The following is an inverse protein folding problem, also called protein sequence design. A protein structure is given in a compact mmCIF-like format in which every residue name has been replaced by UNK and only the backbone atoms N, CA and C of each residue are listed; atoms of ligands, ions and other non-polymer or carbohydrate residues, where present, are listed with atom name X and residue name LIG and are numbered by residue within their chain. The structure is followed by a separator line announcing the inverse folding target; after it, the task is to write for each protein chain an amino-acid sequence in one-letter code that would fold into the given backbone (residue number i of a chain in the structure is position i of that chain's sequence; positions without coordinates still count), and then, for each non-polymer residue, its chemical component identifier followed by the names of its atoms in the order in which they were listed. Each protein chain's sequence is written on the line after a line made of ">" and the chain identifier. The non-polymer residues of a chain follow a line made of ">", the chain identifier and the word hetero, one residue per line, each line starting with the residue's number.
data_IF_879002345606
#
_entry.id   IF_879002345606
#
_cell.length_a   1.000
_cell.length_b   1.000
_cell.length_c   1.000
_cell.angle_alpha   90.00
_cell.angle_beta   90.00
_cell.angle_gamma   90.00
#
_symmetry.space_group_name_H-M   'P 1'
#
loop_
_entity.id
_entity.type
_entity.pdbx_description
1 polymer ?
#
# COMPACT_ATOMS: atom_id res chain seq x y z
N UNK A 1 -0.49 5.44 -5.12
CA UNK A 1 -0.45 6.89 -5.96
C UNK A 1 -1.34 7.67 -5.83
N UNK A 2 -0.74 8.62 -5.01
CA UNK A 2 -1.45 10.09 -4.39
C UNK A 2 -1.26 11.46 -4.59
N UNK A 3 -1.66 12.55 -4.46
CA UNK A 3 -0.86 13.44 -4.95
C UNK A 3 -0.87 14.05 -3.53
N UNK A 4 0.51 14.47 -3.50
CA UNK A 4 1.11 14.91 -2.34
C UNK A 4 0.60 16.27 -1.64
N UNK A 5 0.03 16.02 -0.11
CA UNK A 5 -0.03 17.18 1.00
C UNK A 5 -1.85 17.74 0.99
N UNK A 6 -2.39 17.56 -0.80
CA UNK A 6 -3.31 18.73 -0.69
C UNK A 6 -5.10 17.42 -0.10
N UNK A 7 -5.13 18.12 0.99
CA UNK A 7 -6.01 17.54 1.65
C UNK A 7 -7.71 17.30 1.01
N UNK A 8 -7.34 19.13 0.24
CA UNK A 8 -9.27 18.45 -0.27
C UNK A 8 -9.68 18.47 -1.95
N UNK A 9 -8.94 17.69 -2.29
CA UNK A 9 -9.09 16.80 -3.46
C UNK A 9 -9.75 15.57 -2.99
N UNK A 10 -11.09 15.52 -4.05
CA UNK A 10 -11.48 14.35 -3.93
C UNK A 10 -11.42 13.20 -4.93
N UNK A 11 -10.27 14.01 -5.72
CA UNK A 11 -9.20 12.38 -6.93
C UNK A 11 -8.48 11.53 -6.26
N UNK A 12 -7.54 12.26 -5.05
CA UNK A 12 -7.07 11.32 -4.51
C UNK A 12 -7.14 9.96 -3.41
N UNK A 13 -8.43 10.33 -2.58
CA UNK A 13 -9.64 8.99 -2.20
C UNK A 13 -9.07 7.47 -2.60
N UNK A 14 -8.44 7.69 -3.89
CA UNK A 14 -7.91 6.01 -3.98
C UNK A 14 -6.63 6.25 -4.89
N UNK A 15 -6.33 4.80 -4.00
CA UNK A 15 -4.45 4.15 -4.30
C UNK A 15 -4.82 3.61 -5.81
N UNK A 16 -3.95 3.16 -6.34
CA UNK A 16 -3.75 2.27 -7.56
C UNK A 16 -2.62 0.96 -7.30
N UNK A 17 -2.93 0.54 -7.71
CA UNK A 17 -2.00 -0.69 -7.18
C UNK A 17 -1.88 -1.37 -8.98
N UNK A 18 -0.77 -1.68 -9.44
CA UNK A 18 -0.23 -1.83 -10.71
C UNK A 18 0.26 -3.32 -10.59
N UNK A 19 -0.56 -4.18 -11.48
CA UNK A 19 -0.10 -5.62 -11.52
C UNK A 19 0.69 -5.42 -13.12
N UNK A 20 2.25 -6.37 -12.94
CA UNK A 20 2.88 -6.96 -14.12
C UNK A 20 3.34 -8.11 -13.83
N UNK A 21 2.64 -9.12 -15.12
CA UNK A 21 3.58 -10.16 -15.24
C UNK A 21 5.22 -10.38 -14.92
N UNK A 22 5.92 -11.18 -14.25
CA UNK A 22 7.19 -11.06 -13.72
C UNK A 22 8.09 -11.82 -15.37
N UNK A 23 7.21 -12.66 -15.91
CA UNK A 23 8.00 -13.09 -17.36
C UNK A 23 7.85 -12.14 -18.24
N UNK A 24 7.30 -11.07 -18.40
CA UNK A 24 7.03 -9.99 -19.52
C UNK A 24 8.48 -8.76 -18.93
N UNK A 25 8.41 -8.85 -17.62
CA UNK A 25 9.24 -7.40 -17.52
C UNK A 25 10.30 -7.72 -17.71
N UNK A 26 11.31 -9.32 -18.01
CA UNK A 26 11.96 -10.08 -17.86
C UNK A 26 12.50 -9.42 -19.30
N UNK A 27 11.90 -9.21 -20.05
CA UNK A 27 12.32 -8.85 -21.39
C UNK A 27 12.73 -7.58 -21.52
N UNK A 28 12.31 -6.47 -20.91
CA UNK A 28 13.15 -5.48 -20.12
C UNK A 28 14.14 -5.04 -19.35
N UNK A 29 14.85 -5.90 -18.96
CA UNK A 29 16.33 -6.75 -18.08
C UNK A 29 17.21 -5.99 -19.02
N UNK A 30 17.63 -4.78 -18.35
CA UNK A 30 19.08 -4.42 -19.27
C UNK A 30 20.07 -4.35 -17.94
N UNK A 31 21.43 -4.28 -18.07
CA UNK A 31 22.62 -3.69 -17.46
C UNK A 31 21.99 -2.38 -16.97
N UNK A 32 22.61 -1.82 -15.81
CA UNK A 32 22.69 -0.57 -15.32
C UNK A 32 23.74 -0.28 -15.69
N UNK A 33 23.59 1.36 -16.38
CA UNK A 33 24.50 2.24 -17.46
C UNK A 33 24.27 3.53 -16.82
N UNK A 34 25.15 3.90 -16.21
CA UNK A 34 24.83 5.45 -15.31
C UNK A 34 24.87 6.92 -16.39
N UNK A 35 25.34 6.39 -17.81
CA UNK A 35 25.30 7.20 -18.92
C UNK A 35 23.40 7.17 -19.32
N UNK A 36 22.92 5.97 -18.84
CA UNK A 36 21.40 5.66 -19.28
C UNK A 36 20.56 5.12 -18.52
N UNK A 37 20.73 6.29 -17.12
CA UNK A 37 20.06 5.17 -16.14
C UNK A 37 18.46 4.82 -15.84
N UNK A 38 18.00 5.51 -16.84
CA UNK A 38 16.76 5.32 -17.02
C UNK A 38 16.26 4.12 -17.63
N UNK A 39 16.04 2.65 -17.21
CA UNK A 39 15.47 1.86 -18.13
C UNK A 39 13.65 1.54 -18.67
N UNK A 40 13.15 1.99 -19.87
CA UNK A 40 12.02 1.71 -20.21
C UNK A 40 11.38 0.11 -19.41
N UNK A 41 10.28 -0.08 -19.33
CA UNK A 41 9.45 -1.25 -19.42
C UNK A 41 8.47 -1.03 -19.92
N UNK A 42 7.39 -1.87 -19.70
CA UNK A 42 6.19 -2.45 -20.69
C UNK A 42 5.42 -0.46 -20.37
N UNK A 43 5.12 0.21 -21.34
CA UNK A 43 4.22 1.20 -21.45
C UNK A 43 2.43 1.02 -20.66
N UNK A 44 2.20 -0.01 -20.48
CA UNK A 44 0.96 -0.06 -19.67
C UNK A 44 1.42 -1.32 -18.58
N UNK A 45 0.61 -1.32 -17.83
CA UNK A 45 0.88 -2.58 -16.42
C UNK A 45 -0.24 -3.61 -17.18
N UNK A 46 -0.20 -4.59 -17.00
CA UNK A 46 -1.50 -5.64 -17.11
C UNK A 46 -2.51 -5.54 -16.65
N UNK A 47 -2.99 -4.95 -15.51
CA UNK A 47 -3.72 -3.95 -14.66
C UNK A 47 -3.87 -3.38 -13.90
N UNK A 48 -4.47 -2.01 -13.69
CA UNK A 48 -4.58 -1.22 -12.86
C UNK A 48 -5.69 -1.51 -12.17
N UNK A 49 -5.61 -1.55 -10.33
CA UNK A 49 -6.58 -2.00 -9.39
C UNK A 49 -6.41 -0.49 -8.68
N UNK A 50 -7.50 -0.14 -8.46
CA UNK A 50 -8.29 0.93 -7.22
C UNK A 50 -8.66 -0.06 -6.02
N UNK A 51 -7.89 0.96 -4.89
CA UNK A 51 -8.57 0.38 -4.01
C UNK A 51 -8.94 1.88 -2.93
N UNK A 52 -10.04 1.73 -2.40
CA UNK A 52 -10.34 3.10 -1.39
C UNK A 52 -9.83 2.85 -0.45
N UNK A 53 -8.99 3.88 -0.09
CA UNK A 53 -8.42 4.21 1.40
C UNK A 53 -8.92 5.25 1.93
N UNK A 54 -9.99 6.64 1.29
CA UNK A 54 -9.89 7.82 1.33
C UNK A 54 -8.72 8.91 1.17
N UNK A 55 -8.43 10.24 2.20
CA UNK A 55 -7.71 10.36 1.35
C UNK A 55 -6.34 10.27 2.51
N UNK A 56 -5.25 9.68 2.12
CA UNK A 56 -4.21 9.93 2.38
C UNK A 56 -3.18 10.92 2.18
N UNK A 57 -2.64 11.82 3.30
CA UNK A 57 -1.37 12.86 2.86
C UNK A 57 -0.39 12.71 2.29
N UNK A 58 0.39 12.00 2.12
CA UNK A 58 1.61 11.30 1.48
C UNK A 58 0.85 9.90 0.27
N UNK A 59 0.10 9.61 0.25
CA UNK A 59 -0.40 8.46 -0.88
C UNK A 59 0.45 6.75 0.50
N UNK A 60 0.51 6.18 -0.42
CA UNK A 60 1.14 4.55 -0.28
C UNK A 60 2.44 4.60 -0.30
N UNK A 61 2.93 3.82 -0.10
CA UNK A 61 4.37 3.62 0.17
C UNK A 61 4.61 1.96 0.19
N UNK A 62 3.70 1.06 1.15
CA UNK A 62 4.15 -0.32 1.25
C UNK A 62 2.67 -0.95 0.67
N UNK A 63 2.98 -2.04 -0.15
CA UNK A 63 1.83 -3.24 -0.01
C UNK A 63 2.60 -4.44 0.16
N UNK A 64 2.23 -5.23 1.14
CA UNK A 64 3.17 -6.34 1.50
C UNK A 64 2.07 -8.02 1.85
N UNK A 65 2.67 -8.71 1.23
CA UNK A 65 1.77 -9.48 1.15
C UNK A 65 2.39 -10.97 2.20
N UNK A 66 1.13 -11.33 2.91
CA UNK A 66 1.27 -12.66 4.26
C UNK A 66 0.79 -13.68 3.76
N UNK A 67 1.63 -14.84 3.27
CA UNK A 67 1.63 -15.81 2.48
C UNK A 67 0.74 -16.48 3.63
N UNK A 68 0.84 -16.51 5.27
CA UNK A 68 0.24 -17.18 6.09
C UNK A 68 -1.35 -16.97 6.11
N UNK A 69 -1.74 -15.93 6.49
CA UNK A 69 -2.83 -15.39 6.36
C UNK A 69 -3.66 -15.07 5.13
N UNK A 70 -2.67 -15.23 3.89
CA UNK A 70 -3.06 -14.58 2.31
C UNK A 70 -3.63 -13.60 2.06
N UNK A 71 -3.19 -12.50 2.94
CA UNK A 71 -3.87 -11.32 3.36
C UNK A 71 -2.57 -9.97 2.59
N UNK A 72 -3.07 -8.74 1.73
CA UNK A 72 -2.14 -8.21 1.46
C UNK A 72 -2.49 -6.64 2.50
N UNK A 73 -1.46 -6.21 2.78
CA UNK A 73 -1.42 -5.31 3.56
C UNK A 73 -1.44 -3.96 3.49
N UNK A 74 -1.77 -2.96 3.50
CA UNK A 74 -1.89 -1.93 3.13
C UNK A 74 -1.07 -0.75 4.29
N UNK A 75 0.21 0.10 4.64
CA UNK A 75 -0.05 0.98 5.42
C UNK A 75 0.07 2.33 4.55
N UNK A 76 -0.70 3.08 5.18
CA UNK A 76 -1.09 4.30 4.43
C UNK A 76 -0.66 5.90 5.76
N UNK A 77 0.31 6.84 5.03
CA UNK A 77 0.16 8.11 5.48
C UNK A 77 -1.00 8.40 5.47
N UNK A 78 -2.44 8.37 6.65
CA UNK A 78 -3.39 8.14 7.03
C UNK A 78 -4.20 9.97 6.90
N UNK A 79 -5.12 9.96 6.20
CA UNK A 79 -5.79 11.36 5.57
C UNK A 79 -6.13 12.19 6.34
N UNK A 80 -6.70 12.95 6.55
CA UNK A 80 -7.22 14.16 7.55
C UNK A 80 -9.05 14.43 7.28
N UNK A 81 -9.42 14.03 6.32
CA UNK A 81 -10.72 14.27 5.43
C UNK A 81 -11.86 13.50 6.82
N UNK A 82 -12.37 14.62 7.30
CA UNK A 82 -13.86 14.84 8.35
C UNK A 82 -14.61 13.69 7.89
N UNK A 83 -14.58 13.49 6.66
CA UNK A 83 -16.09 12.38 6.03
C UNK A 83 -15.30 11.08 5.78
N UNK A 84 -14.04 10.81 6.74
CA UNK A 84 -13.71 9.39 6.55
C UNK A 84 -12.47 9.02 7.75
N UNK A 85 -12.82 7.80 8.21
CA UNK A 85 -12.18 7.22 9.67
C UNK A 85 -11.12 7.58 9.45
N UNK A 86 -10.35 7.32 8.29
CA UNK A 86 -8.89 7.61 8.17
C UNK A 86 -7.81 6.49 8.60
N UNK A 87 -8.27 5.41 8.76
CA UNK A 87 -7.51 4.28 9.17
C UNK A 87 -6.18 4.36 8.49
N UNK A 88 -5.29 4.52 9.36
CA UNK A 88 -3.37 3.84 8.62
C UNK A 88 -3.12 2.70 8.51
N UNK A 89 -3.85 1.55 8.29
CA UNK A 89 -3.78 0.06 7.61
C UNK A 89 -5.09 -0.58 7.42
N UNK A 90 -4.72 -0.81 6.00
CA UNK A 90 -6.06 -1.74 5.39
C UNK A 90 -5.82 -2.75 4.91
N UNK A 91 -6.66 -3.78 5.10
CA UNK A 91 -6.42 -5.12 4.73
C UNK A 91 -7.20 -5.54 3.67
N UNK A 92 -6.51 -6.48 2.40
CA UNK A 92 -7.24 -6.84 1.54
C UNK A 92 -6.98 -8.70 1.46
N UNK A 93 -8.12 -9.37 0.98
CA UNK A 93 -8.14 -10.77 1.12
C UNK A 93 -7.56 -11.09 -0.55
N UNK A 94 -5.75 -11.27 -0.52
CA UNK A 94 -4.94 -12.00 -1.57
C UNK A 94 -5.86 -13.13 -2.35
N UNK A 95 -7.27 -13.71 -1.86
CA UNK A 95 -7.62 -14.67 -2.92
C UNK A 95 -8.70 -13.96 -3.71
N UNK A 96 -9.27 -12.96 -3.22
CA UNK A 96 -10.47 -12.00 -4.17
C UNK A 96 -9.63 -11.19 -5.33
N UNK A 97 -10.48 -12.07 -6.62
CA UNK A 97 -9.94 -10.81 -7.38
C UNK A 97 -11.10 -9.79 -7.76
N UNK A 98 -10.23 -8.61 -8.05
CA UNK A 98 -10.65 -7.48 -8.17
C UNK A 98 -11.94 -7.26 -8.75
N UNK A 99 -12.92 -6.16 -8.94
CA UNK A 99 -13.98 -6.52 -9.55
C UNK A 99 -14.14 -5.21 -10.56
N UNK A 100 -15.11 -5.15 -11.36
CA UNK A 100 -15.19 -3.86 -12.29
C UNK A 100 -16.56 -3.37 -11.24
N UNK A 101 -15.79 -1.76 -11.04
CA UNK A 101 -17.20 -0.97 -10.34
C UNK A 101 -16.93 0.46 -11.12
N UNK A 102 -18.22 1.30 -11.04
CA UNK A 102 -17.98 2.90 -10.97
C UNK A 102 -17.18 3.59 -9.90
N UNK A 103 -16.08 4.42 -10.41
CA UNK A 103 -15.58 5.23 -9.21
C UNK A 103 -16.54 6.47 -8.69
N UNK A 104 -16.64 6.36 -7.67
CA UNK A 104 -17.71 7.86 -7.35
C UNK A 104 -17.09 9.30 -7.55
N UNK A 105 -15.76 9.30 -7.70
CA UNK A 105 -15.53 10.79 -8.24
C UNK A 105 -15.86 11.06 -10.01
N UNK A 106 -15.19 10.25 -10.67
CA UNK A 106 -15.40 10.28 -12.06
C UNK A 106 -16.46 9.56 -12.56
N UNK A 107 -16.95 8.57 -12.11
CA UNK A 107 -18.00 8.12 -12.76
C UNK A 107 -17.44 6.64 -13.69
N UNK A 108 -15.86 7.06 -13.52
CA UNK A 108 -15.58 5.98 -14.94
C UNK A 108 -15.38 4.75 -13.87
N UNK A 109 -15.45 3.58 -14.77
CA UNK A 109 -15.53 2.25 -14.45
C UNK A 109 -13.66 1.35 -14.86
N UNK A 110 -13.48 1.10 -13.30
CA UNK A 110 -12.09 0.31 -13.20
C UNK A 110 -12.31 -1.09 -12.36
N UNK A 111 -11.19 -1.85 -12.16
CA UNK A 111 -11.25 -2.42 -11.54
C UNK A 111 -10.93 -2.03 -10.26
N UNK A 112 -11.73 -2.90 -9.29
CA UNK A 112 -11.19 -1.75 -7.42
C UNK A 112 -11.02 -3.32 -6.55
N UNK A 113 -10.91 -3.37 -5.79
CA UNK A 113 -10.51 -4.13 -4.63
C UNK A 113 -10.58 -3.38 -3.36
N UNK A 114 -11.81 -3.56 -2.76
CA UNK A 114 -11.94 -3.58 -1.41
C UNK A 114 -11.64 -4.12 -0.05
N UNK A 115 -10.87 -3.12 1.00
CA UNK A 115 -10.63 -3.70 1.78
C UNK A 115 -11.59 -5.06 2.80
N UNK A 116 -10.84 -6.21 3.51
CA UNK A 116 -11.66 -6.98 4.13
C UNK A 116 -11.84 -6.17 5.57
N UNK A 117 -10.89 -5.12 5.95
CA UNK A 117 -10.60 -4.50 7.16
C UNK A 117 -9.67 -3.48 7.11
N UNK A 118 -9.39 -2.95 8.47
CA UNK A 118 -8.54 -1.47 8.45
C UNK A 118 -8.16 -2.30 10.39
N UNK A 119 -7.17 -1.46 10.57
CA UNK A 119 -6.55 -1.21 12.02
C UNK A 119 -6.14 -0.20 12.27
N UNK A 120 -6.30 0.55 13.68
CA UNK A 120 -5.46 1.73 14.00
C UNK A 120 -4.13 1.66 14.54
N UNK A 121 -3.60 0.82 13.71
CA UNK A 121 -1.91 0.53 14.21
C UNK A 121 -0.95 1.14 13.11
N UNK A 122 -0.50 2.08 14.01
CA UNK A 122 0.21 3.71 12.90
C UNK A 122 1.64 3.54 12.45
N UNK A 123 2.20 2.41 12.41
CA UNK A 123 3.39 1.68 11.56
C UNK A 123 3.08 1.42 10.50
N UNK A 124 4.69 1.33 9.79
CA UNK A 124 4.40 0.34 9.23
C UNK A 124 4.33 1.43 7.52
N UNK A 125 4.31 2.63 7.71
CA UNK A 125 3.80 3.22 6.20
C UNK A 125 5.32 3.78 5.37
N UNK A 126 6.29 3.36 6.29
CA UNK A 126 7.91 3.95 5.87
C UNK A 126 8.33 2.48 5.47
N UNK A 127 7.73 1.17 6.25
CA UNK A 127 8.36 -0.62 5.53
C UNK A 127 7.95 -1.09 6.55
N UNK A 128 7.63 -2.72 6.22
CA UNK A 128 6.51 -3.52 6.35
C UNK A 128 7.08 -4.34 5.66
N UNK A 129 7.37 -5.33 6.25
CA UNK A 129 7.57 -6.88 5.92
C UNK A 129 7.24 -8.26 6.16
N UNK A 130 6.73 -9.22 5.45
CA UNK A 130 6.25 -9.78 6.31
C UNK A 130 7.38 -11.19 6.29
N UNK A 131 7.03 -12.02 7.09
CA UNK A 131 8.65 -13.01 7.70
C UNK A 131 7.87 -14.49 7.66
N UNK A 132 6.67 -14.66 7.31
CA UNK A 132 6.07 -15.89 7.71
C UNK A 132 5.74 -16.33 9.25
N UNK A 133 4.72 -16.86 9.20
CA UNK A 133 3.94 -17.35 10.46
C UNK A 133 3.76 -16.20 11.17
N UNK A 134 2.57 -15.13 10.77
CA UNK A 134 2.50 -13.93 11.43
C UNK A 134 3.28 -12.95 11.76
N UNK A 135 4.38 -13.11 11.36
CA UNK A 135 5.89 -12.07 12.32
C UNK A 135 6.15 -11.28 11.14
N UNK A 136 6.43 -10.16 11.41
CA UNK A 136 6.50 -8.69 10.63
C UNK A 136 8.03 -8.11 10.83
N UNK A 137 8.37 -7.52 10.19
CA UNK A 137 9.60 -7.07 10.32
C UNK A 137 8.70 -5.19 9.97
N UNK A 138 8.43 -4.28 11.00
CA UNK A 138 8.02 -3.19 10.62
C UNK A 138 8.49 -2.04 11.34
N UNK A 139 9.08 -0.75 10.29
CA UNK A 139 9.60 0.60 11.00
C UNK A 139 8.88 1.68 11.62
N UNK A 140 9.51 1.92 12.50
CA UNK A 140 9.40 3.30 13.30
C UNK A 140 9.65 4.72 12.85
N UNK A 141 9.39 5.42 11.89
CA UNK A 141 10.12 6.18 11.14
C UNK A 141 9.61 7.62 12.53
N UNK A 142 10.96 8.38 12.58
CA UNK A 142 10.86 9.19 13.40
C UNK A 142 11.56 10.51 12.76
N UNK A 143 11.93 11.74 13.79
CA UNK A 143 13.15 12.95 13.32
C UNK A 143 13.42 13.34 14.77
N UNK A 144 15.32 13.49 14.84
CA UNK A 144 15.27 14.31 16.11
C UNK A 144 16.45 15.58 15.31
N UNK A 145 16.21 16.56 15.48
CA UNK A 145 15.79 17.78 14.76
C UNK A 145 15.64 17.53 13.43
N UNK A 146 17.17 17.93 12.54
CA UNK A 146 17.15 17.76 11.20
C UNK A 146 17.44 16.27 10.82
N UNK A 147 17.74 15.50 11.59
CA UNK A 147 17.98 13.99 11.66
C UNK A 147 16.75 13.30 10.96
N UNK A 148 16.71 12.10 10.29
CA UNK A 148 15.98 11.39 10.13
C UNK A 148 16.25 9.98 11.11
N UNK A 149 15.51 9.36 10.93
CA UNK A 149 15.74 7.87 11.88
C UNK A 149 14.79 6.36 11.25
N UNK A 150 14.88 5.54 11.49
CA UNK A 150 14.13 4.67 11.14
C UNK A 150 14.30 3.52 11.98
N UNK A 151 13.69 3.12 13.06
CA UNK A 151 13.80 1.97 13.73
C UNK A 151 12.98 0.58 13.79
N UNK A 152 13.67 -0.35 13.04
CA UNK A 152 12.73 -1.52 12.67
C UNK A 152 12.44 -2.46 14.03
N UNK A 153 11.75 -3.22 14.25
CA UNK A 153 11.14 -3.92 15.09
C UNK A 153 9.95 -5.19 14.75
N UNK A 154 10.50 -6.50 15.32
CA UNK A 154 9.57 -7.93 15.10
C UNK A 154 8.12 -7.53 15.95
N UNK A 155 7.36 -7.92 15.02
CA UNK A 155 5.53 -7.80 15.57
C UNK A 155 5.25 -9.07 15.24
N UNK A 156 4.56 -9.48 16.33
CA UNK A 156 3.24 -10.91 15.96
C UNK A 156 2.25 -9.92 15.10
N UNK A 157 1.69 -10.41 14.54
CA UNK A 157 0.23 -10.49 14.28
C UNK A 157 -0.62 -10.95 14.98
N UNK A 158 -1.63 -10.04 15.41
CA UNK A 158 -2.87 -11.18 15.76
C UNK A 158 -3.76 -11.56 15.33
N UNK A 159 -4.12 -12.38 15.43
CA UNK A 159 -5.91 -13.55 14.63
C UNK A 159 -7.02 -12.35 15.23
N UNK A 160 -7.71 -12.68 14.24
CA UNK A 160 -9.26 -12.42 13.95
C UNK A 160 -9.16 -11.79 12.76
N UNK A 161 -10.96 -11.04 12.83
CA UNK A 161 -11.40 -10.44 11.61
C UNK A 161 -10.53 -8.85 11.28
N UNK A 162 -10.44 -7.89 12.26
CA UNK A 162 -9.46 -7.45 11.98
C UNK A 162 -8.08 -7.38 13.06
N UNK A 163 -6.85 -7.83 12.57
CA UNK A 163 -6.29 -8.10 13.15
C UNK A 163 -5.20 -7.26 13.57
N UNK A 164 -4.39 -6.96 14.55
CA UNK A 164 -3.50 -5.72 14.92
C UNK A 164 -2.08 -6.49 15.02
N UNK A 165 -1.04 -5.65 15.66
CA UNK A 165 0.41 -5.82 15.53
C UNK A 165 0.27 -5.78 16.88
N UNK A 166 1.63 -7.08 17.48
CA UNK A 166 2.21 -7.04 19.33
C UNK A 166 3.91 -7.10 18.96
N UNK A 167 4.26 -6.17 19.31
CA UNK A 167 5.61 -6.35 19.58
C UNK A 167 6.30 -7.39 20.44
N UNK A 168 6.99 -7.97 19.43
CA UNK A 168 7.54 -9.33 20.11
C UNK A 168 9.12 -8.87 21.00
#
# INVERSE_FOLDING_TARGET
>A
YGIYGDVARGDNDYQIILRYDREELKKYERPLDQKAPHQSGPEQPDAKIFVFTGNTVYGVQNLEYDAASQKWLMAVYHGQKSTFSNPPMFWFDGQKAPVEKAIKESGERHLVIEPVGTSAFTYGQTGICALGEGLFYISHDGADGEKQFSDIYLYQMTDGENPDFQRV
#
